data_IF_159951001727
#
_entry.id   IF_159951001727
#
_cell.length_a   1.000
_cell.length_b   1.000
_cell.length_c   1.000
_cell.angle_alpha   90.00
_cell.angle_beta   90.00
_cell.angle_gamma   90.00
#
_symmetry.space_group_name_H-M   'P 1'
#
loop_
_entity.id
_entity.type
_entity.pdbx_description
1 polymer ?
#
# COMPACT_ATOMS: atom_id res chain seq x y z
N UNK A 1 48.15 -36.82 -3.98
CA UNK A 1 48.26 -36.62 -3.22
C UNK A 1 47.92 -35.36 -3.15
N UNK A 2 46.99 -35.16 -2.42
CA UNK A 2 47.07 -33.78 -1.73
C UNK A 2 47.01 -32.21 -2.38
N UNK A 3 45.97 -31.43 -2.05
CA UNK A 3 44.40 -31.18 -1.48
C UNK A 3 43.60 -30.33 -2.43
N UNK A 4 42.49 -30.32 -2.26
CA UNK A 4 40.81 -29.91 -2.31
C UNK A 4 41.30 -28.20 -2.02
N UNK A 5 40.90 -27.05 -1.74
CA UNK A 5 40.64 -25.84 -1.56
C UNK A 5 39.36 -25.37 -2.04
N UNK A 6 38.18 -26.26 -1.52
CA UNK A 6 36.41 -25.73 -1.28
C UNK A 6 36.45 -23.90 -1.01
N UNK A 7 36.41 -23.27 -1.98
CA UNK A 7 35.55 -22.08 -2.00
C UNK A 7 33.93 -22.10 -1.75
N UNK A 8 33.57 -22.07 -0.76
CA UNK A 8 32.27 -21.95 -0.73
C UNK A 8 31.68 -20.60 -1.57
N UNK A 9 30.95 -20.73 -2.43
CA UNK A 9 29.96 -19.89 -3.24
C UNK A 9 28.74 -19.56 -2.77
N UNK A 10 29.12 -18.59 -1.75
CA UNK A 10 27.59 -18.13 -1.48
C UNK A 10 26.75 -18.07 -2.71
N UNK A 11 26.06 -19.12 -3.40
CA UNK A 11 25.11 -18.38 -3.79
C UNK A 11 23.61 -17.63 -3.04
N UNK A 12 24.14 -16.51 -2.80
CA UNK A 12 22.74 -15.68 -2.46
C UNK A 12 21.93 -15.75 -4.09
N UNK A 13 20.77 -17.37 -3.84
CA UNK A 13 19.97 -16.92 -4.90
C UNK A 13 18.98 -15.38 -4.17
N UNK A 14 19.27 -14.48 -5.36
CA UNK A 14 18.31 -13.59 -5.27
C UNK A 14 17.10 -13.80 -5.75
N UNK A 15 15.85 -14.28 -4.83
CA UNK A 15 14.65 -14.62 -4.69
C UNK A 15 13.98 -13.44 -5.45
N UNK A 16 14.02 -13.44 -6.74
CA UNK A 16 13.16 -12.58 -7.67
C UNK A 16 11.84 -12.32 -7.17
N UNK A 17 11.36 -11.20 -6.83
CA UNK A 17 10.07 -10.55 -6.74
C UNK A 17 9.68 -10.16 -7.96
N UNK A 18 9.97 -11.03 -9.39
CA UNK A 18 8.92 -10.94 -10.48
C UNK A 18 7.69 -11.99 -10.21
N UNK A 19 8.12 -12.49 -9.68
CA UNK A 19 6.59 -13.53 -9.93
C UNK A 19 5.45 -12.95 -9.43
N UNK A 20 4.80 -11.98 -8.46
CA UNK A 20 3.96 -11.15 -7.59
C UNK A 20 3.85 -9.91 -8.59
N UNK A 21 4.78 -9.51 -8.94
CA UNK A 21 4.22 -8.00 -9.31
C UNK A 21 4.23 -8.17 -10.56
N UNK A 22 4.67 -9.29 -11.70
CA UNK A 22 4.18 -9.55 -13.02
C UNK A 22 2.93 -10.06 -13.34
N UNK A 23 2.55 -10.99 -11.93
CA UNK A 23 0.94 -11.43 -12.20
C UNK A 23 0.26 -10.21 -11.63
N UNK A 24 0.11 -9.52 -11.04
CA UNK A 24 -0.93 -8.21 -10.41
C UNK A 24 -0.93 -7.15 -11.54
N UNK A 25 0.92 -6.86 -12.61
CA UNK A 25 -0.09 -6.14 -14.02
C UNK A 25 -0.33 -7.34 -14.57
N UNK A 26 -0.53 -8.61 -15.03
CA UNK A 26 -1.29 -9.35 -15.72
C UNK A 26 -2.72 -9.00 -15.18
N UNK A 27 -3.13 -9.34 -14.72
CA UNK A 27 -4.67 -9.60 -13.79
C UNK A 27 -5.34 -8.03 -13.96
N UNK A 28 -4.50 -6.83 -13.42
CA UNK A 28 -4.65 -5.67 -13.95
C UNK A 28 -4.55 -5.29 -15.73
N UNK A 29 -4.21 -5.80 -16.33
CA UNK A 29 -4.15 -5.38 -17.74
C UNK A 29 -5.46 -6.39 -18.85
N UNK A 30 -5.42 -7.22 -17.96
CA UNK A 30 -6.47 -8.22 -18.41
C UNK A 30 -7.85 -7.46 -17.23
N UNK A 31 -8.81 -7.44 -16.51
CA UNK A 31 -9.30 -6.28 -16.01
C UNK A 31 -9.70 -5.22 -17.11
N UNK A 32 -8.77 -3.76 -17.00
CA UNK A 32 -8.29 -2.86 -17.69
C UNK A 32 -8.57 -2.60 -19.26
N UNK A 33 -8.75 -4.14 -19.82
CA UNK A 33 -9.19 -4.22 -21.13
C UNK A 33 -10.55 -4.17 -21.34
N UNK A 34 -11.48 -5.38 -21.06
CA UNK A 34 -12.66 -5.15 -20.82
C UNK A 34 -13.71 -4.56 -19.66
N UNK A 35 -14.60 -3.84 -19.25
CA UNK A 35 -15.36 -3.47 -18.45
C UNK A 35 -15.87 -5.29 -17.64
N UNK A 36 -15.38 -5.91 -16.91
CA UNK A 36 -15.85 -7.10 -16.22
C UNK A 36 -17.46 -6.83 -15.53
N UNK A 37 -18.34 -7.92 -15.82
CA UNK A 37 -19.46 -7.60 -14.89
C UNK A 37 -19.31 -8.62 -13.92
N UNK A 38 -20.17 -8.52 -12.78
CA UNK A 38 -20.32 -9.28 -11.46
C UNK A 38 -20.25 -10.86 -11.87
N UNK A 39 -20.79 -11.48 -12.78
CA UNK A 39 -20.49 -12.57 -12.77
C UNK A 39 -19.47 -13.51 -13.65
N UNK A 40 -18.57 -12.38 -14.34
CA UNK A 40 -17.70 -12.32 -14.60
C UNK A 40 -15.95 -12.53 -14.22
N UNK A 41 -16.24 -11.93 -12.63
CA UNK A 41 -15.06 -12.40 -11.69
C UNK A 41 -15.18 -13.24 -10.76
N UNK A 42 -14.29 -13.52 -10.14
CA UNK A 42 -14.25 -14.59 -8.80
C UNK A 42 -15.36 -15.52 -8.95
N UNK A 43 -15.41 -16.33 -10.04
CA UNK A 43 -16.06 -17.64 -10.11
C UNK A 43 -16.62 -18.53 -9.16
N UNK A 44 -15.56 -18.70 -8.31
CA UNK A 44 -15.84 -19.63 -7.18
C UNK A 44 -16.56 -18.76 -5.91
N UNK A 45 -17.45 -17.62 -6.46
CA UNK A 45 -18.39 -17.37 -5.19
C UNK A 45 -19.65 -17.02 -5.87
N UNK A 46 -20.51 -17.03 -5.10
CA UNK A 46 -22.04 -17.07 -5.25
C UNK A 46 -21.86 -15.61 -5.51
N UNK A 47 -23.24 -15.15 -6.57
CA UNK A 47 -23.43 -13.47 -6.57
C UNK A 47 -24.29 -12.83 -4.97
N UNK A 48 -24.72 -13.56 -4.01
CA UNK A 48 -25.12 -12.60 -2.55
C UNK A 48 -23.44 -13.11 -1.78
N UNK A 49 -22.64 -14.10 -1.98
CA UNK A 49 -21.04 -14.13 -1.32
C UNK A 49 -20.17 -12.65 -1.94
N UNK A 50 -20.50 -12.50 -3.37
CA UNK A 50 -19.94 -11.27 -3.89
C UNK A 50 -20.03 -10.00 -3.44
N UNK A 51 -21.83 -10.06 -3.32
CA UNK A 51 -22.42 -8.65 -3.20
C UNK A 51 -21.97 -8.37 -1.35
N UNK A 52 -21.64 -9.14 -0.54
CA UNK A 52 -21.17 -9.27 0.79
C UNK A 52 -19.89 -8.41 0.62
N UNK A 53 -18.99 -9.12 -0.42
CA UNK A 53 -17.74 -8.31 -0.45
C UNK A 53 -17.80 -7.20 -0.74
N UNK A 54 -18.37 -6.85 -1.80
CA UNK A 54 -18.47 -5.34 -2.07
C UNK A 54 -19.36 -4.62 -1.05
N UNK A 55 -20.01 -5.39 -0.20
CA UNK A 55 -20.82 -4.41 0.87
C UNK A 55 -19.79 -3.56 1.91
N UNK A 56 -18.72 -4.77 2.38
CA UNK A 56 -17.59 -4.64 3.09
C UNK A 56 -16.61 -3.46 2.56
N UNK A 57 -16.27 -3.81 1.46
CA UNK A 57 -15.56 -3.06 0.69
C UNK A 57 -16.04 -1.14 0.11
N UNK A 58 -17.18 -1.18 0.54
CA UNK A 58 -17.81 0.19 0.75
C UNK A 58 -18.42 0.27 -0.98
N UNK A 59 -18.63 -0.05 -0.90
CA UNK A 59 -19.26 -0.45 -2.94
C UNK A 59 -21.04 -0.99 -3.15
N UNK A 60 -20.96 -0.51 -2.05
CA UNK A 60 -22.42 -0.76 -1.77
C UNK A 60 -24.00 0.20 -2.25
N UNK A 61 -23.50 1.21 -2.61
CA UNK A 61 -23.91 2.43 -3.83
C UNK A 61 -23.84 2.32 -5.23
N UNK A 62 -23.26 1.36 -5.60
CA UNK A 62 -22.74 1.32 -7.31
C UNK A 62 -24.48 0.88 -8.15
N UNK A 63 -24.32 1.72 -9.00
CA UNK A 63 -25.88 2.03 -9.44
C UNK A 63 -25.95 0.35 -10.47
N UNK A 64 -24.96 0.14 -11.00
CA UNK A 64 -24.78 -1.24 -12.41
C UNK A 64 -23.74 -2.28 -11.30
N UNK A 65 -24.08 -3.40 -11.95
CA UNK A 65 -23.04 -4.85 -11.50
C UNK A 65 -22.68 -4.93 -12.66
N UNK A 66 -22.61 -4.57 -13.74
CA UNK A 66 -22.29 -4.62 -15.38
C UNK A 66 -20.68 -4.11 -15.46
N UNK A 67 -20.99 -3.47 -15.16
CA UNK A 67 -19.12 -2.07 -15.28
C UNK A 67 -18.77 -2.19 -13.91
N UNK A 68 -17.84 -3.13 -13.47
CA UNK A 68 -17.37 -3.08 -11.69
C UNK A 68 -15.84 -2.12 -11.79
N UNK A 69 -15.88 -1.56 -10.79
CA UNK A 69 -14.47 -0.55 -10.56
C UNK A 69 -13.63 -1.60 -10.75
N UNK A 70 -12.43 -1.13 -11.19
CA UNK A 70 -10.93 -1.89 -11.31
C UNK A 70 -10.51 -2.33 -9.97
N UNK A 71 -10.62 -1.48 -9.00
CA UNK A 71 -10.61 -1.86 -7.33
C UNK A 71 -11.43 -2.87 -6.81
N UNK A 72 -12.45 -3.08 -7.25
CA UNK A 72 -13.79 -3.78 -6.53
C UNK A 72 -13.06 -5.11 -7.53
N UNK A 73 -12.82 -5.66 -8.42
CA UNK A 73 -13.34 -6.49 -9.31
C UNK A 73 -11.53 -7.65 -8.94
N UNK A 74 -10.32 -6.68 -8.89
CA UNK A 74 -9.26 -6.62 -8.33
C UNK A 74 -9.24 -7.33 -6.86
N UNK A 75 -10.20 -7.02 -6.23
CA UNK A 75 -10.37 -7.14 -4.35
C UNK A 75 -10.89 -8.43 -4.40
N UNK A 76 -12.04 -8.88 -5.64
CA UNK A 76 -12.83 -10.02 -5.61
C UNK A 76 -11.62 -11.03 -6.07
N UNK A 77 -10.84 -10.92 -6.82
CA UNK A 77 -9.92 -12.21 -7.59
C UNK A 77 -9.13 -12.25 -6.49
N UNK A 78 -8.42 -11.61 -5.87
CA UNK A 78 -7.60 -11.73 -4.60
C UNK A 78 -8.06 -12.34 -3.65
N UNK A 79 -9.15 -12.23 -3.43
CA UNK A 79 -9.94 -12.88 -2.15
C UNK A 79 -10.73 -14.05 -2.61
N UNK A 80 -10.89 -14.75 -3.65
CA UNK A 80 -11.40 -16.05 -4.31
C UNK A 80 -10.00 -16.71 -4.48
N UNK A 81 -8.70 -16.09 -4.69
CA UNK A 81 -7.58 -16.84 -4.51
C UNK A 81 -6.92 -17.41 -3.25
N UNK A 82 -7.20 -16.43 -2.10
CA UNK A 82 -6.91 -16.40 -0.90
C UNK A 82 -6.95 -17.77 -0.36
N UNK A 83 -6.18 -18.71 0.14
CA UNK A 83 -6.62 -19.69 0.80
C UNK A 83 -6.83 -19.64 2.29
N UNK A 84 -8.09 -20.44 2.67
CA UNK A 84 -8.84 -20.08 4.06
C UNK A 84 -7.16 -20.33 5.30
N UNK A 85 -6.12 -21.12 4.52
CA UNK A 85 -5.06 -21.00 5.88
C UNK A 85 -4.35 -19.66 6.09
N UNK A 86 -4.32 -19.33 5.01
CA UNK A 86 -3.23 -18.01 4.72
C UNK A 86 -3.85 -16.77 5.59
N UNK A 87 -5.60 -17.00 5.40
CA UNK A 87 -6.36 -16.02 5.58
C UNK A 87 -6.35 -16.02 6.72
N UNK A 88 -6.56 -17.20 7.22
CA UNK A 88 -6.04 -17.12 8.97
C UNK A 88 -4.88 -17.00 9.87
N UNK A 89 -4.00 -17.33 9.05
CA UNK A 89 -2.33 -16.68 9.72
C UNK A 89 -2.41 -14.90 9.66
N UNK A 90 -2.62 -14.46 8.45
CA UNK A 90 -3.01 -12.76 8.26
C UNK A 90 -4.03 -12.56 9.27
N UNK A 91 -4.48 -12.64 9.80
CA UNK A 91 -5.85 -12.40 10.63
C UNK A 91 -5.09 -12.70 12.03
N UNK A 92 -3.96 -13.59 12.06
CA UNK A 92 -3.61 -13.78 13.49
C UNK A 92 -2.67 -12.75 13.66
N UNK A 93 -1.72 -12.37 12.60
CA UNK A 93 -0.79 -11.64 12.77
C UNK A 93 -1.61 -9.87 12.82
N UNK A 94 -2.43 -9.52 12.36
CA UNK A 94 -3.16 -8.36 12.17
C UNK A 94 -3.36 -8.35 13.81
N UNK A 95 -3.99 -9.29 14.17
CA UNK A 95 -4.19 -8.80 16.18
C UNK A 95 -3.26 -7.96 16.70
N UNK A 96 -1.66 -9.23 16.15
CA UNK A 96 -0.67 -9.28 17.50
C UNK A 96 -0.06 -8.00 16.67
N UNK A 97 -0.13 -7.38 15.88
CA UNK A 97 0.66 -6.33 15.48
C UNK A 97 0.14 -4.95 15.06
N UNK A 98 -1.06 -4.35 15.43
CA UNK A 98 -2.61 -4.04 15.73
C UNK A 98 -3.41 -3.75 16.89
N UNK A 99 -2.12 -4.79 18.30
CA UNK A 99 -2.42 -4.89 19.18
C UNK A 99 -3.10 -2.94 19.96
N UNK A 100 -3.78 -2.58 20.69
CA UNK A 100 -3.90 -1.15 20.57
C UNK A 100 -3.80 -0.45 19.89
N UNK A 101 -4.24 -0.62 19.34
CA UNK A 101 -3.88 0.25 17.72
C UNK A 101 -5.50 1.45 17.90
N UNK A 102 -5.58 2.57 18.07
CA UNK A 102 -6.48 3.82 18.41
C UNK A 102 -7.30 3.96 17.30
N UNK A 103 -6.21 3.62 15.82
CA UNK A 103 -6.71 4.08 14.27
C UNK A 103 -7.99 3.09 13.84
N UNK A 104 -8.07 1.81 14.49
CA UNK A 104 -8.85 1.02 14.12
C UNK A 104 -10.08 0.10 14.77
N UNK A 105 -11.36 0.38 14.35
CA UNK A 105 -12.54 0.22 14.91
C UNK A 105 -12.45 -0.75 15.98
N UNK A 106 -12.54 -0.40 17.07
CA UNK A 106 -12.95 -1.56 18.19
C UNK A 106 -13.99 -3.04 17.61
N UNK A 107 -14.81 -2.50 17.21
CA UNK A 107 -15.68 -3.63 16.21
C UNK A 107 -15.25 -4.13 15.73
N UNK A 108 -14.52 -3.84 14.72
CA UNK A 108 -13.96 -4.70 13.01
C UNK A 108 -13.12 -5.64 14.00
N UNK A 109 -12.29 -4.84 14.70
CA UNK A 109 -11.32 -5.79 15.51
C UNK A 109 -11.59 -7.16 16.72
N UNK A 110 -12.63 -6.71 17.16
CA UNK A 110 -13.53 -7.76 18.29
C UNK A 110 -13.93 -8.48 16.91
N UNK A 111 -14.76 -8.23 16.15
CA UNK A 111 -14.84 -9.30 15.16
C UNK A 111 -14.02 -10.40 14.55
N UNK A 112 -12.73 -9.46 14.18
CA UNK A 112 -11.53 -10.26 13.90
C UNK A 112 -11.26 -11.38 14.34
N UNK A 113 -10.84 -10.89 15.96
CA UNK A 113 -11.10 -11.62 17.36
C UNK A 113 -11.82 -12.98 17.54
N UNK A 114 -13.59 -12.67 16.85
CA UNK A 114 -14.25 -13.56 17.31
C UNK A 114 -14.55 -14.65 16.11
N UNK A 115 -13.97 -14.46 14.78
CA UNK A 115 -13.37 -15.01 14.06
C UNK A 115 -12.43 -16.29 13.46
N UNK A 116 -11.13 -15.92 14.64
CA UNK A 116 -10.51 -16.11 14.72
C UNK A 116 -10.58 -17.35 15.99
N UNK A 117 -11.39 -16.99 16.91
CA UNK A 117 -11.93 -17.84 18.50
C UNK A 117 -12.94 -18.90 17.90
N UNK A 118 -13.67 -18.54 16.32
CA UNK A 118 -14.67 -19.64 15.94
C UNK A 118 -13.99 -20.70 14.76
N UNK A 119 -13.01 -20.28 14.76
CA UNK A 119 -11.78 -21.09 13.97
C UNK A 119 -12.15 -22.73 13.98
N UNK A 120 -11.77 -23.29 13.38
CA UNK A 120 -12.14 -25.07 13.47
C UNK A 120 -10.30 -25.51 14.05
N UNK A 121 -10.20 -26.48 14.76
CA UNK A 121 -9.25 -26.63 15.22
C UNK A 121 -8.47 -27.89 14.20
N UNK A 122 -8.31 -27.95 13.06
CA UNK A 122 -7.98 -28.90 11.60
C UNK A 122 -7.24 -28.33 11.17
N UNK A 123 -5.91 -28.14 10.93
CA UNK A 123 -5.27 -27.34 10.59
C UNK A 123 -3.71 -26.99 10.60
N UNK A 124 -2.51 -28.09 11.24
CA UNK A 124 -0.98 -27.62 11.32
C UNK A 124 -0.79 -26.67 10.16
N UNK A 125 -0.51 -25.35 11.16
CA UNK A 125 0.20 -24.27 10.64
C UNK A 125 1.66 -25.09 10.74
N UNK A 126 2.64 -24.70 9.69
CA UNK A 126 3.86 -24.90 9.85
C UNK A 126 4.37 -23.60 9.52
N UNK A 127 4.97 -22.64 11.07
CA UNK A 127 6.06 -21.84 10.54
C UNK A 127 5.60 -21.28 12.75
N UNK A 128 6.61 -21.48 13.27
CA UNK A 128 7.20 -20.69 14.43
C UNK A 128 6.48 -20.49 15.47
N UNK A 129 7.15 -21.61 16.58
CA UNK A 129 7.89 -22.16 17.65
C UNK A 129 6.74 -21.15 18.86
N UNK A 130 5.88 -22.52 19.51
CA UNK A 130 5.74 -22.54 20.88
C UNK A 130 5.94 -21.80 21.68
N UNK A 131 4.18 -21.43 22.23
CA UNK A 131 3.92 -21.81 24.06
C UNK A 131 2.71 -21.24 24.26
N UNK A 132 1.80 -21.63 23.67
CA UNK A 132 0.46 -21.90 25.36
C UNK A 132 0.16 -23.69 25.21
N UNK A 133 0.01 -23.70 26.63
CA UNK A 133 0.10 -24.85 27.63
C UNK A 133 -1.87 -25.23 27.54
N UNK A 134 -1.77 -26.55 27.61
CA UNK A 134 -3.01 -27.50 26.82
C UNK A 134 -3.96 -28.18 28.28
N UNK A 135 -4.99 -27.52 28.08
CA UNK A 135 -6.13 -27.85 28.68
C UNK A 135 -7.62 -27.62 28.69
N UNK A 136 -8.46 -28.14 27.60
CA UNK A 136 -9.79 -28.91 27.80
C UNK A 136 -10.81 -28.80 27.14
N UNK A 137 -10.61 -30.44 26.88
CA UNK A 137 -12.54 -30.58 25.95
C UNK A 137 -12.65 -30.23 24.91
N UNK A 138 -12.92 -31.76 24.25
CA UNK A 138 -13.25 -31.95 22.82
C UNK A 138 -14.43 -31.67 22.54
N UNK A 139 -15.45 -30.68 21.90
CA UNK A 139 -16.37 -31.21 21.35
C UNK A 139 -16.03 -31.04 19.84
N UNK A 140 -16.53 -32.04 18.75
CA UNK A 140 -16.15 -32.02 17.52
C UNK A 140 -17.72 -30.70 17.00
N UNK A 141 -17.08 -29.62 17.11
CA UNK A 141 -17.55 -28.29 16.06
C UNK A 141 -17.92 -28.57 14.76
N UNK A 142 -18.87 -30.00 14.29
CA UNK A 142 -19.12 -30.15 12.89
C UNK A 142 -19.34 -28.53 12.16
N UNK A 143 -18.44 -29.21 11.02
CA UNK A 143 -18.12 -27.99 10.10
C UNK A 143 -19.69 -27.40 9.22
N UNK A 144 -20.50 -26.51 10.16
CA UNK A 144 -21.26 -25.92 9.32
C UNK A 144 -20.91 -25.40 8.04
N UNK A 145 -21.31 -26.34 7.04
CA UNK A 145 -21.29 -25.52 6.03
C UNK A 145 -22.29 -24.61 5.59
N UNK A 146 -22.75 -23.93 6.48
CA UNK A 146 -24.07 -22.84 6.90
C UNK A 146 -24.49 -22.33 5.57
N UNK A 147 -25.29 -22.77 4.75
CA UNK A 147 -26.16 -22.60 3.14
C UNK A 147 -26.63 -21.35 3.85
N UNK A 148 -26.04 -20.27 3.13
CA UNK A 148 -26.98 -18.83 2.97
C UNK A 148 -27.86 -18.79 3.22
N UNK A 149 -28.56 -18.05 4.53
CA UNK A 149 -29.78 -17.90 4.89
C UNK A 149 -30.25 -16.76 4.41
N UNK A 150 -31.28 -16.73 3.73
CA UNK A 150 -31.76 -14.97 3.76
C UNK A 150 -32.18 -13.98 5.13
N UNK A 151 -32.12 -14.73 6.17
CA UNK A 151 -31.81 -13.84 7.34
C UNK A 151 -31.11 -12.60 7.12
N UNK A 152 -31.47 -11.21 7.83
CA UNK A 152 -30.90 -10.24 7.99
C UNK A 152 -29.78 -11.01 9.20
N UNK A 153 -28.45 -10.83 8.91
CA UNK A 153 -27.51 -11.10 9.95
C UNK A 153 -27.10 -9.28 10.22
N UNK A 154 -26.75 -9.54 11.43
CA UNK A 154 -26.07 -8.47 11.80
C UNK A 154 -24.40 -8.12 10.84
N UNK A 155 -24.39 -7.46 11.39
CA UNK A 155 -22.77 -6.68 10.76
C UNK A 155 -21.63 -7.15 10.93
N UNK A 156 -21.87 -7.85 12.68
CA UNK A 156 -20.40 -8.66 13.03
C UNK A 156 -21.43 -10.22 13.31
N UNK A 157 -22.17 -10.38 12.43
CA UNK A 157 -22.39 -12.05 13.02
C UNK A 157 -22.02 -12.79 12.28
N UNK A 158 -21.61 -13.96 12.74
CA UNK A 158 -20.88 -14.97 12.17
C UNK A 158 -21.96 -16.04 11.05
N UNK A 159 -21.81 -16.23 9.79
CA UNK A 159 -22.76 -16.60 8.95
C UNK A 159 -22.25 -17.62 8.36
N UNK A 160 -21.33 -17.05 7.66
CA UNK A 160 -20.19 -17.81 6.93
C UNK A 160 -18.82 -17.36 7.07
N UNK A 161 -18.46 -19.03 7.94
CA UNK A 161 -17.09 -17.95 8.68
C UNK A 161 -15.98 -18.52 7.48
N UNK A 162 -15.88 -18.99 6.29
CA UNK A 162 -15.02 -19.23 5.49
C UNK A 162 -15.17 -17.93 4.17
N UNK A 163 -16.27 -17.06 4.13
CA UNK A 163 -15.89 -16.12 3.17
C UNK A 163 -15.51 -15.31 4.29
N UNK A 164 -15.93 -14.44 5.43
CA UNK A 164 -15.75 -13.68 6.30
C UNK A 164 -14.16 -13.33 6.67
N UNK A 165 -13.48 -14.90 7.04
CA UNK A 165 -12.37 -15.20 6.94
C UNK A 165 -11.16 -14.71 5.89
N UNK A 166 -12.01 -14.93 4.73
CA UNK A 166 -11.04 -14.50 3.51
C UNK A 166 -11.43 -13.32 3.14
N UNK A 167 -12.84 -12.33 3.29
CA UNK A 167 -12.66 -11.37 3.55
C UNK A 167 -12.25 -10.20 4.34
N UNK A 168 -11.90 -10.31 5.31
CA UNK A 168 -11.08 -9.60 6.45
C UNK A 168 -9.51 -9.69 5.79
N UNK A 169 -9.30 -11.41 6.08
CA UNK A 169 -8.20 -11.16 5.72
C UNK A 169 -7.62 -10.36 4.12
N UNK A 170 -7.97 -11.08 3.18
CA UNK A 170 -8.05 -10.37 1.83
C UNK A 170 -8.04 -8.43 1.80
N UNK A 171 -8.89 -7.89 2.82
CA UNK A 171 -9.13 -6.47 2.90
C UNK A 171 -7.12 -6.19 3.66
N UNK A 172 -7.17 -7.13 4.36
CA UNK A 172 -5.86 -6.96 5.27
C UNK A 172 -4.51 -6.50 4.44
N UNK A 173 -4.58 -7.69 4.12
CA UNK A 173 -3.33 -8.68 3.23
C UNK A 173 -3.07 -7.54 1.66
N UNK A 174 -4.32 -6.97 1.05
CA UNK A 174 -4.45 -6.61 -0.25
C UNK A 174 -4.67 -4.92 -0.22
N UNK A 175 -5.65 -4.33 0.58
CA UNK A 175 -5.52 -3.48 1.05
C UNK A 175 -4.95 -2.84 2.38
N UNK A 176 -5.25 -1.39 2.41
CA UNK A 176 -4.99 -1.00 3.75
C UNK A 176 -6.42 -1.43 4.87
N UNK A 177 -5.87 -1.97 6.36
CA UNK A 177 -6.86 -2.11 7.42
C UNK A 177 -7.51 -1.08 7.47
N UNK A 178 -7.05 0.54 7.61
CA UNK A 178 -7.60 1.38 7.86
C UNK A 178 -8.51 2.33 6.86
N UNK A 179 -9.44 2.61 6.83
CA UNK A 179 -10.47 2.88 5.71
C UNK A 179 -10.22 3.95 5.22
N UNK A 180 -9.35 4.90 6.23
CA UNK A 180 -9.19 6.55 5.76
C UNK A 180 -7.91 6.30 4.60
N UNK A 181 -7.14 5.57 4.99
CA UNK A 181 -6.15 5.18 3.65
C UNK A 181 -7.12 4.67 2.33
N UNK A 182 -8.01 3.45 3.02
CA UNK A 182 -8.52 2.96 1.70
C UNK A 182 -9.28 4.04 0.86
N UNK A 183 -9.76 5.04 1.46
CA UNK A 183 -10.60 6.24 0.85
C UNK A 183 -9.83 7.36 -0.09
N UNK A 184 -8.24 6.48 -0.31
CA UNK A 184 -7.67 7.62 -0.87
C UNK A 184 -6.50 6.81 -1.82
N UNK A 185 -6.51 5.35 -1.54
CA UNK A 185 -5.68 4.68 -2.25
C UNK A 185 -6.30 3.46 -3.08
N UNK A 186 -5.48 3.24 -4.04
CA UNK A 186 -6.01 1.74 -4.88
C UNK A 186 -5.17 0.54 -4.65
N UNK A 187 -5.93 -0.46 -4.89
CA UNK A 187 -5.58 -1.57 -4.14
C UNK A 187 -4.62 -2.51 -4.79
N UNK A 188 -4.46 -1.78 -6.18
CA UNK A 188 -3.18 -2.09 -7.21
C UNK A 188 -2.45 -1.30 -7.58
N UNK A 189 -0.98 -1.20 -7.90
CA UNK A 189 -0.06 -0.38 -8.90
C UNK A 189 0.24 -0.96 -10.42
N UNK A 190 -0.65 0.38 -10.85
CA UNK A 190 0.08 0.36 -12.81
C UNK A 190 1.53 0.88 -12.75
N UNK A 191 2.41 -0.60 -13.23
CA UNK A 191 3.98 -0.57 -13.66
C UNK A 191 4.34 0.54 -14.81
N UNK A 192 2.84 0.51 -15.72
CA UNK A 192 3.49 1.52 -16.55
C UNK A 192 3.44 2.49 -16.87
N UNK A 193 2.50 2.81 -15.78
CA UNK A 193 2.51 4.49 -15.49
C UNK A 193 3.73 5.22 -15.49
N UNK A 194 4.04 6.22 -16.05
CA UNK A 194 5.38 7.22 -15.94
C UNK A 194 5.62 7.61 -14.37
N UNK A 195 6.48 7.66 -13.68
CA UNK A 195 6.76 8.31 -12.60
C UNK A 195 8.04 9.23 -13.11
N UNK A 196 8.93 8.59 -13.94
CA UNK A 196 10.18 9.26 -14.06
C UNK A 196 9.92 10.23 -15.41
N UNK A 197 9.94 11.75 -15.25
CA UNK A 197 9.70 12.43 -16.45
C UNK A 197 10.41 13.71 -16.79
N UNK A 198 10.67 13.91 -17.53
CA UNK A 198 11.58 15.37 -17.70
C UNK A 198 11.06 16.67 -17.22
N UNK A 199 9.37 16.75 -17.27
CA UNK A 199 8.79 17.59 -16.57
C UNK A 199 8.80 17.69 -14.93
N UNK A 200 8.56 16.53 -14.62
CA UNK A 200 8.80 16.08 -12.85
C UNK A 200 10.35 16.77 -12.83
N UNK A 201 11.39 16.91 -13.63
CA UNK A 201 12.83 17.30 -12.77
C UNK A 201 12.48 18.58 -13.29
N UNK A 202 11.78 19.41 -14.25
CA UNK A 202 11.60 20.86 -14.62
C UNK A 202 10.55 21.79 -13.36
N UNK A 203 9.51 21.12 -12.91
CA UNK A 203 8.65 21.73 -11.83
C UNK A 203 9.17 21.17 -10.89
N UNK A 204 9.56 20.24 -10.52
CA UNK A 204 10.63 20.07 -8.83
C UNK A 204 11.92 21.04 -9.04
N UNK A 205 12.38 20.91 -10.00
CA UNK A 205 13.64 22.50 -9.78
C UNK A 205 13.31 23.79 -9.36
N UNK A 206 12.41 24.27 -10.20
CA UNK A 206 11.49 25.69 -10.20
C UNK A 206 11.26 26.07 -8.41
N UNK A 207 10.20 24.91 -7.93
CA UNK A 207 9.85 25.22 -7.06
C UNK A 207 10.93 24.40 -5.98
N UNK A 208 11.69 23.96 -5.98
CA UNK A 208 12.95 23.71 -5.22
C UNK A 208 13.72 25.54 -4.90
N UNK A 209 13.92 26.28 -6.06
CA UNK A 209 14.36 27.28 -5.87
C UNK A 209 13.90 27.88 -5.44
N UNK A 210 12.12 28.56 -5.97
CA UNK A 210 11.29 29.53 -5.69
C UNK A 210 11.51 29.06 -4.04
N UNK A 211 11.57 28.05 -3.25
CA UNK A 211 10.95 27.47 -1.85
C UNK A 211 12.29 28.16 -1.09
N UNK A 212 13.28 27.75 -1.43
CA UNK A 212 14.74 27.86 -0.85
C UNK A 212 14.69 29.35 -0.61
N UNK A 213 14.64 30.25 -1.95
CA UNK A 213 14.81 31.70 -1.80
C UNK A 213 13.71 32.19 -0.69
N UNK A 214 12.56 32.01 -0.96
CA UNK A 214 11.30 32.48 0.13
C UNK A 214 12.15 32.22 1.54
N UNK A 215 12.39 30.92 1.65
CA UNK A 215 12.45 30.11 2.79
C UNK A 215 13.81 31.24 3.70
N UNK A 216 14.79 31.35 2.80
CA UNK A 216 15.68 31.96 3.30
C UNK A 216 15.82 33.60 3.58
N UNK A 217 15.11 34.39 2.66
CA UNK A 217 14.30 35.88 2.77
C UNK A 217 13.98 35.74 3.75
N UNK A 218 12.71 35.02 4.25
CA UNK A 218 11.91 35.43 5.41
C UNK A 218 12.48 34.67 6.87
N UNK A 219 13.59 34.00 6.68
CA UNK A 219 14.09 33.52 7.84
C UNK A 219 14.74 34.45 9.02
N UNK A 220 14.96 35.54 8.38
CA UNK A 220 15.41 36.57 9.51
C UNK A 220 14.23 37.74 9.82
N UNK A 221 12.90 37.46 10.01
CA UNK A 221 12.11 37.83 10.13
C UNK A 221 11.47 37.24 11.32
N UNK A 222 10.87 37.84 12.35
CA UNK A 222 10.39 37.39 13.60
C UNK A 222 8.91 38.27 13.38
N UNK A 223 7.78 37.44 13.32
CA UNK A 223 7.78 35.61 13.23
C UNK A 223 8.40 35.25 11.93
N UNK A 224 9.25 34.13 11.88
CA UNK A 224 9.38 33.24 10.56
C UNK A 224 8.24 32.70 9.87
N UNK A 225 8.84 33.31 8.66
CA UNK A 225 7.47 32.52 7.34
C UNK A 225 8.42 31.53 7.10
N UNK A 226 7.28 30.28 6.62
CA UNK A 226 8.86 29.05 6.09
C UNK A 226 7.31 28.26 4.92
N UNK A 227 7.84 28.62 3.92
CA UNK A 227 7.08 27.97 2.74
C UNK A 227 7.45 26.13 3.08
N UNK A 228 5.78 25.27 3.40
CA UNK A 228 5.54 24.00 3.73
C UNK A 228 5.60 23.79 2.35
N UNK A 229 5.85 22.22 2.28
CA UNK A 229 5.98 21.04 0.99
C UNK A 229 4.65 20.82 0.72
N UNK A 230 3.39 20.88 1.62
CA UNK A 230 1.84 20.54 1.28
C UNK A 230 1.45 22.15 0.81
N UNK A 231 1.91 22.96 0.80
CA UNK A 231 0.92 24.16 0.48
C UNK A 231 1.98 24.08 -1.48
N UNK A 232 2.99 23.75 -1.38
CA UNK A 232 4.28 24.04 -2.65
C UNK A 232 3.11 22.68 -4.03
N UNK A 233 2.64 21.44 -3.03
CA UNK A 233 2.06 20.26 -3.26
C UNK A 233 0.61 20.77 -3.98
N UNK A 234 -0.20 21.97 -3.26
CA UNK A 234 -1.14 22.60 -4.39
C UNK A 234 -0.58 23.22 -5.45
N UNK A 235 0.49 23.76 -5.51
CA UNK A 235 0.93 24.61 -6.82
C UNK A 235 1.41 23.18 -7.87
N UNK A 236 1.93 22.59 -7.41
CA UNK A 236 2.38 21.82 -8.35
C UNK A 236 1.67 20.95 -9.37
N UNK A 237 0.95 20.55 -8.89
CA UNK A 237 -0.61 20.14 -9.77
C UNK A 237 -0.65 20.88 -10.97
N UNK A 238 -0.65 22.36 -10.71
CA UNK A 238 -1.19 22.97 -12.10
C UNK A 238 -0.21 23.19 -12.40
N UNK A 239 1.31 23.34 -12.20
CA UNK A 239 2.32 23.85 -12.57
C UNK A 239 2.56 22.37 -13.49
N UNK A 240 2.27 21.25 -12.89
CA UNK A 240 3.08 20.10 -13.64
C UNK A 240 1.47 20.12 -15.21
N UNK A 241 0.39 20.32 -14.86
CA UNK A 241 -0.81 19.94 -15.81
C UNK A 241 -0.34 21.18 -16.95
N UNK A 242 -0.19 22.60 -16.24
CA UNK A 242 0.52 23.12 -17.93
C UNK A 242 1.45 22.95 -18.46
N UNK A 243 2.40 22.30 -17.73
CA UNK A 243 3.70 22.05 -18.20
C UNK A 243 2.94 20.31 -19.36
N UNK A 244 2.49 19.76 -18.72
CA UNK A 244 1.78 18.71 -19.92
C UNK A 244 1.24 19.16 -21.01
N UNK A 245 0.63 20.53 -21.38
CA UNK A 245 -0.11 21.26 -21.78
C UNK A 245 0.99 21.86 -22.59
N UNK A 246 1.87 22.21 -22.39
CA UNK A 246 2.69 23.35 -22.91
C UNK A 246 4.15 22.24 -23.44
N UNK A 247 4.45 21.18 -23.34
CA UNK A 247 5.13 20.35 -23.70
C UNK A 247 5.11 19.45 -25.09
N UNK A 248 5.33 19.28 -26.37
CA UNK A 248 5.87 18.46 -27.39
C UNK A 248 5.37 17.34 -26.64
N UNK A 249 4.50 16.32 -27.37
CA UNK A 249 4.98 14.38 -27.42
C UNK A 249 5.81 14.06 -28.71
N UNK A 250 7.23 14.42 -27.74
CA UNK A 250 8.36 13.76 -28.49
C UNK A 250 9.33 13.28 -27.97
N UNK A 251 9.34 11.94 -28.74
CA UNK A 251 10.11 10.94 -28.33
C UNK A 251 12.00 11.41 -28.76
N UNK A 252 12.81 11.91 -27.64
CA UNK A 252 14.40 12.01 -28.02
C UNK A 252 15.18 11.06 -28.11
N UNK A 253 15.48 10.41 -28.95
CA UNK A 253 16.60 9.15 -28.92
C UNK A 253 17.78 9.49 -28.65
N UNK A 254 18.12 10.23 -27.21
CA UNK A 254 19.48 10.22 -27.24
C UNK A 254 20.99 9.02 -26.94
N UNK A 255 21.63 8.37 -28.02
CA UNK A 255 22.18 7.72 -28.28
C UNK A 255 21.58 5.90 -27.59
N UNK A 256 21.33 5.80 -26.28
CA UNK A 256 20.99 4.38 -26.23
C UNK A 256 19.66 4.83 -25.16
N UNK A 257 19.46 5.73 -24.78
CA UNK A 257 18.67 6.78 -23.70
C UNK A 257 17.04 6.74 -24.80
N UNK A 258 15.87 6.15 -24.70
CA UNK A 258 14.64 7.50 -25.03
C UNK A 258 13.97 7.99 -23.91
N UNK A 259 13.95 9.73 -24.00
CA UNK A 259 13.45 10.25 -23.49
C UNK A 259 12.28 10.40 -24.10
N UNK A 260 11.13 10.36 -23.13
CA UNK A 260 9.45 10.91 -24.01
C UNK A 260 9.98 11.79 -22.68
N UNK A 261 9.50 13.64 -23.88
CA UNK A 261 9.03 14.59 -23.12
C UNK A 261 7.55 14.78 -22.48
N UNK A 262 6.90 14.12 -23.26
CA UNK A 262 5.44 14.24 -22.98
C UNK A 262 4.70 12.64 -23.34
N UNK A 263 4.69 11.84 -22.22
CA UNK A 263 4.52 10.57 -22.24
C UNK A 263 2.70 10.72 -21.99
N UNK A 264 1.72 11.87 -21.79
CA UNK A 264 0.64 11.42 -21.63
C UNK A 264 0.04 12.69 -20.29
N UNK A 265 -0.71 12.40 -19.95
CA UNK A 265 -1.07 13.57 -18.97
C UNK A 265 -0.50 13.29 -17.73
N UNK A 266 -0.38 14.49 -17.15
CA UNK A 266 -0.22 14.45 -15.37
C UNK A 266 -0.12 14.06 -14.61
N UNK A 267 0.56 12.65 -14.26
CA UNK A 267 -0.66 11.87 -13.11
C UNK A 267 0.29 11.94 -11.23
N UNK A 268 -0.49 10.81 -10.51
CA UNK A 268 -0.86 11.30 -9.19
C UNK A 268 1.51 10.45 -9.06
N UNK A 269 2.00 9.98 -9.91
CA UNK A 269 3.12 9.47 -9.36
C UNK A 269 4.29 10.44 -9.55
N UNK A 270 4.12 11.04 -10.85
CA UNK A 270 4.54 12.26 -11.18
C UNK A 270 4.27 13.35 -10.05
N UNK A 271 3.51 13.66 -10.00
CA UNK A 271 2.53 14.66 -8.47
C UNK A 271 3.58 14.57 -7.59
N UNK A 272 3.53 12.77 -6.93
CA UNK A 272 4.56 12.46 -5.69
C UNK A 272 5.90 12.56 -5.67
N UNK A 273 6.74 12.50 -7.00
CA UNK A 273 7.89 12.47 -7.38
C UNK A 273 8.24 13.89 -7.20
N UNK A 274 7.49 14.54 -7.68
CA UNK A 274 7.79 16.58 -7.37
C UNK A 274 7.49 16.89 -6.85
N UNK A 275 6.94 15.93 -5.57
CA UNK A 275 6.27 17.01 -4.02
C UNK A 275 7.83 16.43 -3.36
N UNK A 276 7.70 14.82 -3.31
CA UNK A 276 9.39 14.41 -3.01
C UNK A 276 10.26 15.32 -3.26
N UNK A 277 10.90 16.50 -4.46
CA UNK A 277 12.03 16.98 -5.15
C UNK A 277 12.04 18.09 -3.80
N UNK A 278 10.87 18.87 -3.38
CA UNK A 278 10.93 20.30 -2.74
C UNK A 278 10.47 19.71 -1.31
N UNK A 279 10.08 18.32 -0.48
CA UNK A 279 10.17 17.62 0.69
C UNK A 279 11.64 17.74 1.13
N UNK A 280 12.72 17.04 0.48
CA UNK A 280 13.98 16.99 0.70
C UNK A 280 15.02 18.42 0.89
N UNK A 281 14.73 19.16 0.03
CA UNK A 281 14.95 20.77 -0.18
C UNK A 281 14.67 21.81 0.82
N UNK A 282 13.16 21.35 1.65
CA UNK A 282 12.67 22.27 2.49
C UNK A 282 13.78 22.09 3.80
N UNK A 283 14.71 21.40 4.36
CA UNK A 283 15.44 21.03 5.11
C UNK A 283 16.45 22.12 5.38
N UNK A 284 16.71 22.98 6.63
CA UNK A 284 17.92 23.61 6.82
C UNK A 284 19.60 23.18 5.94
N UNK A 285 19.65 24.17 5.15
CA UNK A 285 21.11 24.15 4.55
C UNK A 285 22.26 23.31 5.95
N UNK A 286 22.44 22.42 6.09
CA UNK A 286 23.40 21.98 7.39
C UNK A 286 24.54 22.54 7.42
N UNK A 287 24.98 23.76 6.05
CA UNK A 287 26.06 24.53 6.64
C UNK A 287 25.96 25.64 7.50
N UNK A 288 25.14 25.89 7.57
CA UNK A 288 24.99 27.29 8.66
C UNK A 288 24.88 26.47 9.98
N UNK A 289 24.39 25.42 10.39
CA UNK A 289 24.23 24.50 11.83
C UNK A 289 25.97 24.69 12.03
N UNK A 290 27.09 24.05 10.99
CA UNK A 290 28.71 24.31 12.05
C UNK A 290 28.69 25.70 12.02
N UNK A 291 28.42 26.70 10.73
CA UNK A 291 28.76 27.93 11.57
C UNK A 291 28.42 28.62 12.70
N UNK A 292 27.09 27.98 12.86
CA UNK A 292 26.20 28.57 14.85
C UNK A 292 26.76 27.94 15.75
N UNK A 293 27.81 26.69 15.40
CA UNK A 293 27.89 26.13 16.50
C UNK A 293 29.02 26.75 17.16
N UNK A 294 28.72 27.23 18.77
CA UNK A 294 29.95 28.00 19.21
C UNK A 294 31.67 27.47 19.44
N UNK A 295 32.45 27.91 18.95
CA UNK A 295 33.79 27.63 18.97
C UNK A 295 34.07 27.17 20.74
N UNK A 296 33.92 26.41 20.95
CA UNK A 296 34.31 25.60 22.08
C UNK A 296 35.83 25.60 22.40
N UNK A 297 36.40 26.77 22.21
CA UNK A 297 38.01 27.03 22.93
C UNK A 297 37.62 26.99 24.41
N UNK A 298 38.46 25.67 24.33
CA UNK A 298 39.79 25.89 25.39
C UNK A 298 39.37 25.55 27.33
N UNK A 299 40.15 25.12 27.74
CA UNK A 299 40.78 25.11 29.03
C UNK A 299 40.02 23.98 30.09
N UNK A 300 40.06 22.86 30.02
CA UNK A 300 41.17 22.26 31.10
C UNK A 300 41.22 20.97 30.85
N UNK A 301 43.06 21.12 30.82
CA UNK A 301 44.35 20.13 30.60
C UNK A 301 44.09 19.15 32.40
N UNK A 302 44.16 17.87 31.88
CA UNK A 302 44.29 16.62 32.81
C UNK A 302 43.94 17.04 34.19
N UNK A 303 43.28 15.69 35.35
CA UNK A 303 43.66 15.53 36.05
C UNK A 303 42.90 13.73 36.24
N UNK A 304 43.92 12.80 36.41
CA UNK A 304 43.88 11.40 36.77
C UNK A 304 42.07 11.01 37.03
#
# INVERSE_FOLDING_TARGET
>A
MTSEKNNADFNIASVSSEGNSSRVSDTLKAVTSHPLSLNDVADDFTSEQKLYILKKLNYDTLVSFDDLPLSASYMLEKISKLPVSDAVAILKEFVVVHDNDVNIKTEDFEFVEKLLAAAPESGVYSGIDSKFDEKNDVSERIIQHNEWNDVAHGEYDIFDWELQVKTEAGIIEFHSPYAEVRGVTEPYDDADLPCETLRVYIVGIIWTAIGAFINEFFKQRQPSISLNSAVVQVFLYPSGLLLAWVLPKYKLKLWKWTLDLNPGPWNHKEQMLATLFYAVSGGTPNALRFLQSPSRQDGHFLRC
#
